data_IF_955272008182
#
_entry.id   IF_955272008182
#
_cell.length_a   1.000
_cell.length_b   1.000
_cell.length_c   1.000
_cell.angle_alpha   90.00
_cell.angle_beta   90.00
_cell.angle_gamma   90.00
#
_symmetry.space_group_name_H-M   'P 1'
#
loop_
_entity.id
_entity.type
_entity.pdbx_description
1 polymer ?
#
# COMPACT_ATOMS: atom_id res chain seq x y z
N UNK A 1 -17.57 -8.30 1.47
CA UNK A 1 -18.25 -8.74 0.99
C UNK A 1 -18.44 -9.16 -0.46
N UNK A 2 -18.50 -7.58 -1.14
CA UNK A 2 -18.77 -7.42 -2.75
C UNK A 2 -17.95 -8.32 -4.10
N UNK A 3 -17.07 -8.83 -3.43
CA UNK A 3 -15.84 -9.81 -4.31
C UNK A 3 -16.52 -11.13 -4.47
N UNK A 4 -17.09 -11.78 -3.29
CA UNK A 4 -17.55 -12.46 -2.98
C UNK A 4 -18.82 -13.15 -3.60
N UNK A 5 -19.58 -11.76 -3.80
CA UNK A 5 -20.87 -12.12 -4.69
C UNK A 5 -20.86 -11.85 -6.31
N UNK A 6 -19.68 -12.05 -6.45
CA UNK A 6 -19.55 -11.45 -8.20
C UNK A 6 -19.02 -10.02 -8.98
N UNK A 7 -19.13 -9.15 -7.91
CA UNK A 7 -18.96 -7.90 -8.30
C UNK A 7 -17.13 -7.86 -8.12
N UNK A 8 -16.64 -7.50 -9.41
CA UNK A 8 -15.11 -6.78 -9.37
C UNK A 8 -14.84 -5.19 -8.81
N UNK A 9 -14.78 -5.49 -7.66
CA UNK A 9 -14.60 -3.92 -7.34
C UNK A 9 -13.75 -3.91 -6.26
N UNK A 10 -12.34 -3.00 -6.41
CA UNK A 10 -11.21 -3.03 -5.53
C UNK A 10 -10.86 -1.67 -5.73
N UNK A 11 -10.57 -0.73 -5.10
CA UNK A 11 -10.37 0.79 -4.52
C UNK A 11 -9.15 0.45 -5.00
N UNK A 12 -7.99 -0.48 -4.97
CA UNK A 12 -6.19 -0.58 -5.48
C UNK A 12 -6.50 -0.54 -7.19
N UNK A 13 -7.77 -0.82 -7.83
CA UNK A 13 -7.70 -0.92 -9.33
C UNK A 13 -9.13 0.02 -10.02
N UNK A 14 -10.03 0.37 -9.34
CA UNK A 14 -11.55 0.78 -9.76
C UNK A 14 -11.12 2.27 -9.68
N UNK A 15 -11.04 2.94 -8.55
CA UNK A 15 -11.46 4.30 -9.32
C UNK A 15 -10.19 5.55 -8.83
N UNK A 16 -9.31 5.36 -7.75
CA UNK A 16 -8.04 5.71 -7.39
C UNK A 16 -7.25 5.06 -6.70
N UNK A 17 -6.46 4.18 -7.60
CA UNK A 17 -5.42 3.61 -7.06
C UNK A 17 -4.35 4.89 -6.37
N UNK A 18 -3.82 4.82 -4.61
CA UNK A 18 -3.30 5.43 -4.05
C UNK A 18 -1.56 5.52 -3.89
N UNK A 19 -0.94 6.16 -3.88
CA UNK A 19 0.69 5.71 -3.24
C UNK A 19 1.27 5.20 -4.99
N UNK A 20 1.10 4.15 -5.00
CA UNK A 20 2.00 3.42 -5.71
C UNK A 20 1.59 2.19 -6.75
N UNK A 21 0.28 2.19 -6.49
CA UNK A 21 -0.38 1.07 -6.31
C UNK A 21 -0.84 1.13 -7.67
N UNK A 22 -0.66 2.10 -8.46
CA UNK A 22 -0.87 2.19 -9.92
C UNK A 22 0.29 1.80 -10.52
N UNK A 23 1.89 1.52 -10.35
CA UNK A 23 2.57 0.42 -11.26
C UNK A 23 2.73 -0.98 -10.15
N UNK A 24 2.05 -1.65 -9.24
CA UNK A 24 2.12 -2.64 -9.04
C UNK A 24 0.45 -3.18 -9.90
N UNK A 25 1.09 -4.59 -10.26
CA UNK A 25 -0.11 -5.46 -10.86
C UNK A 25 -0.57 -6.77 -9.83
N UNK A 26 -1.66 -6.82 -9.59
CA UNK A 26 -1.88 -7.18 -8.81
C UNK A 26 -3.51 -8.29 -9.30
N UNK A 27 -3.44 -9.35 -9.05
CA UNK A 27 -4.70 -10.24 -9.94
C UNK A 27 -5.55 -10.24 -8.64
N UNK A 28 -7.00 -9.78 -8.89
CA UNK A 28 -7.90 -9.25 -7.87
C UNK A 28 -9.06 -10.92 -8.16
N UNK A 29 -8.46 -11.83 -6.80
CA UNK A 29 -9.96 -12.94 -7.20
C UNK A 29 -11.44 -12.43 -7.09
N UNK A 30 -12.42 -12.97 -7.67
CA UNK A 30 -13.93 -12.60 -7.62
C UNK A 30 -14.74 -14.22 -7.45
N UNK A 31 -15.38 -14.58 -6.43
CA UNK A 31 -15.59 -15.50 -6.14
C UNK A 31 -17.33 -15.07 -7.52
N UNK A 32 -17.64 -16.60 -7.81
CA UNK A 32 -18.57 -16.64 -8.50
C UNK A 32 -20.18 -17.17 -7.85
N UNK A 33 -19.99 -17.92 -6.89
CA UNK A 33 -21.43 -18.03 -5.95
C UNK A 33 -21.42 -17.62 -4.68
N UNK A 34 -20.87 -16.69 -4.01
CA UNK A 34 -21.57 -15.91 -2.99
C UNK A 34 -21.18 -16.67 -1.71
N UNK A 35 -20.45 -17.81 -1.97
CA UNK A 35 -20.77 -18.83 -0.97
C UNK A 35 -19.93 -18.44 0.60
N UNK A 36 -20.20 -18.97 1.61
CA UNK A 36 -18.49 -19.37 2.42
C UNK A 36 -17.57 -19.34 2.07
N UNK A 37 -17.19 -20.43 1.50
CA UNK A 37 -16.32 -21.09 1.01
C UNK A 37 -15.53 -20.02 -0.58
N UNK A 38 -16.54 -19.38 -1.27
CA UNK A 38 -15.99 -18.32 -2.07
C UNK A 38 -15.46 -17.26 -1.42
N UNK A 39 -15.74 -16.86 -0.44
CA UNK A 39 -15.25 -15.87 0.56
C UNK A 39 -13.59 -16.34 1.45
N UNK A 40 -14.02 -17.40 1.64
CA UNK A 40 -12.53 -18.03 2.54
C UNK A 40 -11.00 -18.84 1.58
N UNK A 41 -11.76 -18.42 -0.03
CA UNK A 41 -10.67 -18.69 -0.85
C UNK A 41 -10.18 -17.49 -1.64
N UNK A 42 -11.01 -16.71 -1.77
CA UNK A 42 -10.61 -15.02 -1.64
C UNK A 42 -9.84 -14.78 -1.02
N UNK A 43 -9.54 -14.98 0.35
CA UNK A 43 -8.50 -14.20 1.38
C UNK A 43 -7.57 -15.22 1.04
N UNK A 44 -7.28 -16.57 0.89
CA UNK A 44 -6.27 -17.30 0.59
C UNK A 44 -5.61 -16.70 -0.77
N UNK A 45 -6.47 -16.41 -1.62
CA UNK A 45 -6.06 -16.03 -3.07
C UNK A 45 -5.00 -14.23 -2.39
N UNK A 46 -5.78 -12.83 -1.99
CA UNK A 46 -5.34 -12.09 -1.53
C UNK A 46 -4.47 -12.15 -0.82
N UNK A 47 -3.82 -13.23 -0.09
CA UNK A 47 -2.71 -13.50 0.98
C UNK A 47 -1.42 -13.64 0.30
N UNK A 48 -1.33 -14.32 -0.84
CA UNK A 48 -0.62 -14.50 -2.08
C UNK A 48 -0.30 -13.36 -2.95
N UNK A 49 -0.98 -13.17 -3.28
CA UNK A 49 -1.03 -11.76 -4.28
C UNK A 49 -0.48 -10.54 -3.02
N UNK A 50 -0.78 -10.51 -1.54
CA UNK A 50 -0.05 -9.66 -0.87
C UNK A 50 1.16 -10.02 -1.05
N UNK A 51 1.38 -11.03 -0.83
CA UNK A 51 2.83 -11.84 -0.58
C UNK A 51 3.59 -11.45 -2.13
N UNK A 52 3.36 -11.64 -2.94
CA UNK A 52 4.00 -10.87 -4.44
C UNK A 52 4.15 -8.85 -4.31
N UNK A 53 3.43 -8.52 -4.33
CA UNK A 53 2.99 -7.38 -4.18
C UNK A 53 4.63 -6.61 -3.00
N UNK A 54 4.67 -7.39 -2.11
CA UNK A 54 5.62 -7.40 -1.36
C UNK A 54 7.31 -7.53 -1.96
N UNK A 55 6.81 -8.76 -3.04
CA UNK A 55 8.71 -9.05 -3.50
C UNK A 55 8.20 -8.30 -5.00
N UNK A 56 7.77 -7.42 -5.39
CA UNK A 56 7.70 -6.35 -6.28
C UNK A 56 8.17 -5.18 -5.84
N UNK A 57 7.60 -4.81 -4.47
CA UNK A 57 8.04 -3.45 -4.14
C UNK A 57 9.50 -3.21 -3.53
N UNK A 58 10.05 -4.87 -2.99
CA UNK A 58 10.93 -4.93 -2.70
C UNK A 58 12.68 -4.92 -3.73
N UNK A 59 11.76 -5.67 -5.22
CA UNK A 59 12.78 -5.54 -6.29
C UNK A 59 12.59 -3.71 -6.76
N UNK A 60 11.88 -3.21 -6.94
CA UNK A 60 11.67 -1.54 -7.16
C UNK A 60 11.39 -0.40 -6.42
N UNK A 61 12.48 -0.82 -5.14
CA UNK A 61 12.18 -0.11 -4.15
C UNK A 61 13.43 1.41 -4.78
N UNK A 62 12.80 2.62 -4.69
CA UNK A 62 13.90 3.77 -5.43
C UNK A 62 14.72 4.40 -3.63
N UNK A 63 15.63 4.55 -3.93
CA UNK A 63 16.50 5.19 -2.79
C UNK A 63 16.34 6.68 -2.81
N UNK A 64 15.87 7.21 -1.47
CA UNK A 64 15.42 8.26 -1.55
C UNK A 64 15.06 8.98 -0.55
N UNK A 65 14.28 10.12 -0.30
CA UNK A 65 13.83 10.85 1.10
C UNK A 65 12.71 10.23 1.64
N UNK A 66 12.23 9.38 2.72
CA UNK A 66 11.25 8.50 2.97
C UNK A 66 9.89 9.74 3.43
N UNK A 67 10.53 11.10 4.33
CA UNK A 67 9.50 12.16 4.64
C UNK A 67 9.41 13.28 3.84
N UNK A 68 8.16 13.70 3.89
CA UNK A 68 8.71 15.36 3.28
C UNK A 68 9.64 16.88 3.96
N UNK A 69 9.84 17.19 2.83
CA UNK A 69 10.85 18.35 3.44
C UNK A 69 10.63 19.42 4.22
N UNK A 70 8.69 19.61 4.23
CA UNK A 70 8.57 20.06 5.10
C UNK A 70 8.58 19.73 6.41
N UNK A 71 9.38 20.99 6.99
CA UNK A 71 9.55 20.78 8.45
C UNK A 71 8.61 21.33 9.88
N UNK A 72 7.39 21.87 8.81
CA UNK A 72 6.54 22.32 10.09
C UNK A 72 5.65 21.39 9.99
N UNK A 73 5.69 20.28 9.05
CA UNK A 73 4.25 18.79 9.06
C UNK A 73 5.58 17.82 9.44
N UNK A 74 6.45 17.38 9.43
CA UNK A 74 7.54 16.67 9.63
C UNK A 74 8.74 17.18 10.57
N UNK A 75 8.85 16.13 11.52
CA UNK A 75 9.44 16.52 12.35
C UNK A 75 11.43 15.96 11.72
N UNK A 76 12.19 17.22 12.21
CA UNK A 76 12.99 16.18 11.48
C UNK A 76 14.14 15.21 12.26
N UNK A 77 15.13 15.00 11.26
CA UNK A 77 16.07 13.69 11.56
C UNK A 77 16.67 14.53 13.56
N UNK A 78 16.96 13.22 13.72
CA UNK A 78 17.64 13.58 15.16
C UNK A 78 18.56 14.27 14.90
N UNK A 79 20.04 13.50 14.07
CA UNK A 79 20.85 14.13 13.82
C UNK A 79 21.10 15.67 13.16
N UNK A 80 19.90 16.18 12.66
CA UNK A 80 20.02 17.28 12.62
C UNK A 80 19.25 18.08 13.67
N UNK A 81 18.46 17.81 14.35
CA UNK A 81 18.29 18.40 15.84
C UNK A 81 19.44 18.85 16.79
N UNK A 82 20.09 18.35 16.24
CA UNK A 82 21.09 18.57 17.35
C UNK A 82 22.24 19.74 16.85
N UNK A 83 22.20 19.96 15.57
CA UNK A 83 23.33 20.41 14.59
C UNK A 83 22.50 21.69 14.57
N UNK A 84 21.26 22.25 13.79
CA UNK A 84 20.86 23.04 13.62
C UNK A 84 19.75 23.75 14.92
N UNK A 85 20.22 24.55 15.19
CA UNK A 85 19.16 25.90 15.94
C UNK A 85 17.61 25.71 15.73
N UNK A 86 17.03 25.80 14.15
CA UNK A 86 16.42 26.15 13.80
C UNK A 86 15.39 24.99 13.94
N UNK A 87 16.04 23.68 13.87
CA UNK A 87 15.94 22.51 13.95
C UNK A 87 15.27 21.99 15.45
N UNK A 88 15.81 22.65 16.53
CA UNK A 88 15.71 22.48 17.64
C UNK A 88 14.75 23.55 18.15
N UNK A 89 13.94 24.21 17.70
CA UNK A 89 13.24 25.62 17.99
C UNK A 89 12.22 24.89 17.46
N UNK A 90 11.61 24.41 16.37
CA UNK A 90 10.56 23.66 15.94
C UNK A 90 10.43 21.72 16.51
#
# INVERSE_FOLDING_TARGET
MLRGSGYLWDLRKAKTPYDVHDQLDPDIPVGTRGDRYDRYYIRIEEMRQSVRIIVQCLNQMPSGMIKADDRKLCPPSRSQMKLSMESCAM
#
